data_IF_326040139161
#
_entry.id   IF_326040139161
#
_cell.length_a   1.000
_cell.length_b   1.000
_cell.length_c   1.000
_cell.angle_alpha   90.00
_cell.angle_beta   90.00
_cell.angle_gamma   90.00
#
_symmetry.space_group_name_H-M   'P 1'
#
loop_
_entity.id
_entity.type
_entity.pdbx_description
1 polymer ?
#
# COMPACT_ATOMS: atom_id res chain seq x y z
N UNK A 1 -11.17 -10.14 -23.15
CA UNK A 1 -10.79 -11.77 -22.41
C UNK A 1 -9.50 -11.86 -22.03
N UNK A 2 -8.13 -11.03 -22.06
CA UNK A 2 -7.14 -10.45 -21.84
C UNK A 2 -7.00 -9.78 -20.43
N UNK A 3 -8.03 -9.11 -20.06
CA UNK A 3 -7.78 -8.46 -18.92
C UNK A 3 -7.60 -9.13 -17.53
N UNK A 4 -8.97 -10.00 -17.12
CA UNK A 4 -8.60 -11.08 -16.24
C UNK A 4 -7.44 -11.40 -16.60
N UNK A 5 -6.33 -11.88 -17.56
CA UNK A 5 -5.04 -12.10 -16.70
C UNK A 5 -4.15 -11.67 -16.18
N UNK A 6 -4.64 -10.36 -16.09
CA UNK A 6 -3.16 -9.51 -15.29
C UNK A 6 -2.96 -9.68 -14.26
N UNK A 7 -4.47 -9.64 -13.51
CA UNK A 7 -4.68 -10.23 -12.53
C UNK A 7 -4.94 -11.37 -11.70
N UNK A 8 -5.02 -12.35 -12.65
CA UNK A 8 -5.19 -13.68 -12.82
C UNK A 8 -3.50 -14.01 -12.56
N UNK A 9 -2.71 -13.42 -12.98
CA UNK A 9 -1.21 -13.39 -13.00
C UNK A 9 -0.88 -13.22 -11.71
N UNK A 10 -1.25 -13.02 -10.93
CA UNK A 10 -0.97 -12.51 -9.44
C UNK A 10 -1.44 -13.48 -8.64
N UNK A 11 -2.21 -14.74 -9.23
CA UNK A 11 -2.50 -16.13 -8.75
C UNK A 11 -3.49 -16.26 -7.88
N UNK A 12 -4.47 -14.96 -7.96
CA UNK A 12 -5.40 -15.03 -6.72
C UNK A 12 -6.54 -14.62 -7.90
N UNK A 13 -7.65 -15.55 -8.22
CA UNK A 13 -8.68 -14.97 -8.56
C UNK A 13 -9.07 -15.41 -10.14
N UNK A 14 -8.63 -16.15 -11.35
CA UNK A 14 -9.32 -16.95 -12.13
C UNK A 14 -10.74 -17.06 -11.87
N UNK A 15 -11.30 -17.31 -10.16
CA UNK A 15 -12.62 -17.62 -9.84
C UNK A 15 -13.38 -16.76 -8.99
N UNK A 16 -12.05 -16.04 -8.31
CA UNK A 16 -12.61 -15.19 -7.36
C UNK A 16 -13.16 -13.77 -8.76
N UNK A 17 -12.25 -13.23 -9.62
CA UNK A 17 -12.40 -12.10 -10.38
C UNK A 17 -13.59 -12.75 -11.34
N UNK A 18 -13.72 -13.91 -11.96
CA UNK A 18 -14.67 -13.78 -12.50
C UNK A 18 -16.48 -13.80 -11.91
N UNK A 19 -16.47 -14.18 -10.44
CA UNK A 19 -17.44 -14.03 -9.38
C UNK A 19 -17.85 -12.35 -8.93
N UNK A 20 -16.63 -11.91 -8.74
CA UNK A 20 -16.78 -10.47 -9.10
C UNK A 20 -16.94 -9.29 -10.33
N UNK A 21 -16.41 -9.94 -10.89
CA UNK A 21 -17.03 -8.84 -12.51
C UNK A 21 -18.03 -9.37 -12.75
N UNK A 22 -19.10 -10.42 -12.44
CA UNK A 22 -20.18 -10.93 -12.93
C UNK A 22 -21.26 -9.98 -11.82
N UNK A 23 -20.68 -9.77 -10.56
CA UNK A 23 -21.56 -8.79 -9.63
C UNK A 23 -21.64 -7.10 -9.73
N UNK A 24 -20.37 -6.76 -11.00
CA UNK A 24 -20.43 -5.83 -11.43
C UNK A 24 -21.84 -4.64 -11.76
N UNK A 25 -23.13 -5.13 -11.65
CA UNK A 25 -24.02 -4.09 -12.18
C UNK A 25 -24.67 -3.58 -10.89
N UNK A 26 -24.32 -3.29 -9.95
CA UNK A 26 -25.09 -3.14 -9.09
C UNK A 26 -24.56 -1.17 -8.51
N UNK A 27 -25.80 -0.31 -8.67
CA UNK A 27 -25.36 0.99 -8.80
C UNK A 27 -24.59 1.69 -8.14
N UNK A 28 -23.65 2.48 -9.17
CA UNK A 28 -22.36 3.50 -8.73
C UNK A 28 -23.18 4.33 -7.39
N UNK A 29 -22.07 4.22 -6.32
CA UNK A 29 -22.20 5.25 -5.42
C UNK A 29 -22.22 6.83 -5.84
N UNK A 30 -22.62 6.99 -5.46
CA UNK A 30 -22.81 8.61 -5.54
C UNK A 30 -21.18 9.39 -6.11
N UNK A 31 -20.61 9.61 -7.12
CA UNK A 31 -19.39 10.31 -6.91
C UNK A 31 -18.65 11.52 -6.15
N UNK A 32 -18.60 11.24 -4.90
CA UNK A 32 -18.33 12.43 -4.08
C UNK A 32 -16.90 12.61 -4.28
N UNK A 33 -16.15 11.49 -4.76
CA UNK A 33 -14.69 10.89 -4.66
C UNK A 33 -13.83 12.34 -5.00
N UNK A 34 -14.08 13.19 -5.95
CA UNK A 34 -13.14 14.31 -6.30
C UNK A 34 -12.87 14.83 -5.05
N UNK A 35 -13.78 15.47 -4.18
CA UNK A 35 -14.00 16.01 -2.44
C UNK A 35 -12.51 15.38 -2.02
N UNK A 36 -12.73 13.82 -2.13
CA UNK A 36 -12.05 13.14 -1.20
C UNK A 36 -10.76 12.65 -1.15
N UNK A 37 -10.73 13.02 -2.94
CA UNK A 37 -9.19 13.00 -3.72
C UNK A 37 -8.51 13.81 -3.19
N UNK A 38 -7.09 13.85 -3.35
CA UNK A 38 -6.36 15.11 -3.39
C UNK A 38 -5.99 15.76 -2.83
N UNK A 39 -5.42 16.89 -2.14
CA UNK A 39 -4.77 17.30 -1.11
C UNK A 39 -5.84 18.12 -0.64
N UNK A 40 -7.12 18.90 -0.93
CA UNK A 40 -8.16 19.52 -0.33
C UNK A 40 -8.77 19.72 -1.42
N UNK A 41 -9.86 20.35 -1.08
CA UNK A 41 -10.39 21.70 -2.63
C UNK A 41 -9.82 23.07 -2.20
N UNK A 42 -9.35 23.31 -3.56
CA UNK A 42 -8.56 24.75 -2.84
C UNK A 42 -6.93 24.42 -3.05
N UNK A 43 -6.37 23.56 -2.35
CA UNK A 43 -5.33 23.19 -1.41
C UNK A 43 -4.32 22.66 -2.86
N UNK A 44 -3.25 23.29 -3.20
CA UNK A 44 -1.99 23.16 -4.11
C UNK A 44 -0.90 22.42 -3.61
N UNK A 45 -0.69 21.13 -4.42
CA UNK A 45 -0.24 20.22 -3.84
C UNK A 45 1.25 21.07 -3.16
N UNK A 46 1.27 20.23 -1.82
CA UNK A 46 2.41 21.17 -1.15
C UNK A 46 4.27 20.84 -2.30
N UNK A 47 5.35 21.71 -1.94
CA UNK A 47 6.47 20.55 -2.84
C UNK A 47 7.09 19.34 -1.93
N UNK A 48 7.85 18.69 -2.61
CA UNK A 48 8.45 17.63 -1.44
C UNK A 48 9.40 17.54 -1.49
N UNK A 49 10.17 16.98 -0.09
CA UNK A 49 11.70 17.16 -0.24
C UNK A 49 12.40 16.43 -0.92
N UNK A 50 13.58 15.43 -0.75
CA UNK A 50 14.14 14.56 -1.99
C UNK A 50 15.26 13.86 -0.93
N UNK A 51 14.68 12.64 -0.67
CA UNK A 51 15.74 11.92 0.19
C UNK A 51 16.55 11.13 -0.61
N UNK A 52 17.80 10.79 -0.37
CA UNK A 52 18.65 9.89 -1.58
C UNK A 52 18.98 8.79 -0.47
N UNK A 53 19.19 7.87 -1.37
CA UNK A 53 19.84 6.75 -1.07
C UNK A 53 21.20 6.46 -1.08
N UNK A 54 22.24 5.45 -0.97
CA UNK A 54 23.33 5.32 -1.19
C UNK A 54 23.48 4.51 -2.17
N UNK A 55 22.15 4.13 -2.54
CA UNK A 55 22.47 3.45 -4.35
C UNK A 55 22.07 4.56 -5.23
N UNK A 56 21.61 5.96 -4.81
CA UNK A 56 21.29 6.62 -5.87
C UNK A 56 19.99 7.15 -6.13
N UNK A 57 19.03 6.19 -5.77
CA UNK A 57 17.40 6.81 -5.34
C UNK A 57 17.50 7.61 -4.87
N UNK A 58 16.39 8.56 -5.74
CA UNK A 58 15.70 9.67 -5.21
C UNK A 58 14.20 9.49 -4.62
N UNK A 59 14.30 10.11 -3.22
CA UNK A 59 12.73 9.34 -2.37
C UNK A 59 11.62 10.58 -2.23
N UNK A 60 10.77 11.01 -3.00
CA UNK A 60 10.27 12.24 -2.86
C UNK A 60 9.13 12.00 -1.59
N UNK A 61 9.11 13.04 -0.27
CA UNK A 61 9.07 13.03 0.86
C UNK A 61 8.04 14.25 0.78
N UNK A 62 6.83 14.15 1.00
CA UNK A 62 5.98 14.83 1.78
C UNK A 62 5.98 14.87 3.30
N UNK A 63 6.39 16.06 3.93
CA UNK A 63 6.28 15.96 5.45
C UNK A 63 5.58 17.10 5.75
N UNK A 64 4.31 16.63 6.71
CA UNK A 64 3.22 17.78 6.92
C UNK A 64 3.02 17.83 8.29
N UNK A 65 3.28 18.84 8.77
CA UNK A 65 3.27 19.62 10.12
C UNK A 65 2.32 18.70 11.14
N UNK A 66 2.38 18.53 12.05
CA UNK A 66 1.08 18.31 13.03
C UNK A 66 0.83 20.00 13.60
N UNK A 67 0.19 19.98 14.84
CA UNK A 67 -0.51 20.63 15.76
C UNK A 67 0.70 20.93 16.88
N UNK A 68 2.16 21.49 16.32
CA UNK A 68 2.97 22.01 17.44
C UNK A 68 4.20 20.80 17.63
N UNK A 69 5.11 20.92 18.38
CA UNK A 69 6.25 19.76 18.73
C UNK A 69 5.95 18.20 19.01
N UNK A 70 4.92 18.40 20.24
CA UNK A 70 4.36 17.11 20.45
C UNK A 70 3.34 16.62 19.58
N UNK A 71 2.77 16.92 18.79
CA UNK A 71 1.95 16.19 17.63
C UNK A 71 2.57 14.73 17.38
N UNK A 72 1.08 14.02 17.58
CA UNK A 72 2.06 12.58 16.64
C UNK A 72 2.06 12.07 15.52
N UNK A 73 2.91 11.52 15.65
CA UNK A 73 3.59 11.25 14.36
C UNK A 73 3.37 9.84 13.17
N UNK A 74 2.46 9.75 12.28
CA UNK A 74 1.98 9.30 11.52
C UNK A 74 3.62 8.62 9.84
N UNK A 75 3.40 7.63 9.27
CA UNK A 75 4.43 7.35 8.62
C UNK A 75 3.66 6.22 7.59
N UNK A 76 3.66 7.21 6.41
CA UNK A 76 2.51 6.04 5.29
C UNK A 76 3.05 5.75 4.01
N UNK A 77 3.84 4.55 3.98
CA UNK A 77 4.10 3.72 3.14
C UNK A 77 2.96 3.27 2.52
N UNK A 78 3.08 3.75 0.34
CA UNK A 78 2.02 3.23 -0.34
C UNK A 78 1.89 1.98 -0.73
N UNK A 79 1.11 1.36 -1.61
CA UNK A 79 1.21 0.13 -2.41
C UNK A 79 2.11 0.21 -3.21
N UNK A 80 1.86 -1.39 -3.90
CA UNK A 80 2.40 -1.67 -5.70
C UNK A 80 1.54 -0.88 -6.47
N UNK A 81 2.64 0.20 -7.29
CA UNK A 81 1.95 0.61 -8.31
C UNK A 81 1.13 1.71 -8.55
N UNK A 82 1.27 2.34 -7.52
CA UNK A 82 0.26 3.67 -6.93
C UNK A 82 1.42 4.28 -6.29
N UNK A 83 0.86 5.62 -5.43
CA UNK A 83 1.77 6.52 -4.96
C UNK A 83 0.84 6.61 -3.56
N UNK A 84 1.33 7.89 -3.06
CA UNK A 84 1.13 8.42 -1.86
C UNK A 84 0.02 9.33 -2.08
N UNK A 85 -0.38 8.88 -3.07
CA UNK A 85 -1.86 9.99 -3.25
C UNK A 85 -2.89 8.77 -2.63
N UNK A 86 -2.86 7.67 -2.69
CA UNK A 86 -3.65 6.87 -2.28
C UNK A 86 -3.93 7.32 -0.63
N UNK A 87 -3.09 8.04 -0.25
CA UNK A 87 -3.05 7.71 1.19
C UNK A 87 -4.02 9.27 1.69
N UNK A 88 -3.90 10.30 0.77
CA UNK A 88 -4.10 11.35 0.69
C UNK A 88 -5.93 11.18 1.53
N UNK A 89 -7.07 10.90 1.34
CA UNK A 89 -7.96 11.14 2.08
C UNK A 89 -7.63 10.41 3.50
N UNK A 90 -6.74 9.17 4.00
CA UNK A 90 -6.34 9.31 5.57
C UNK A 90 -5.48 10.58 6.13
N UNK A 91 -4.71 10.71 5.36
CA UNK A 91 -3.85 11.13 5.63
C UNK A 91 -4.31 13.11 6.20
N UNK A 92 -5.33 13.68 5.42
CA UNK A 92 -6.26 14.61 5.56
C UNK A 92 -7.18 14.74 6.83
N UNK A 93 -7.27 13.49 7.30
CA UNK A 93 -8.30 13.08 8.26
C UNK A 93 -6.84 13.14 9.94
N UNK A 94 -5.91 12.64 9.52
CA UNK A 94 -4.77 12.54 10.59
C UNK A 94 -4.51 14.10 10.83
N UNK A 95 -4.21 14.69 9.89
CA UNK A 95 -3.83 16.28 9.63
C UNK A 95 -5.05 17.31 10.63
N UNK A 96 -6.59 16.77 10.26
CA UNK A 96 -7.09 17.26 11.07
C UNK A 96 -7.77 17.13 12.61
N UNK A 97 -6.50 15.94 12.96
CA UNK A 97 -6.79 15.59 14.31
C UNK A 97 -5.10 16.26 14.41
N UNK A 98 -4.18 16.73 13.90
CA UNK A 98 -3.50 17.52 14.64
C UNK A 98 -2.01 16.62 14.25
N UNK A 99 -2.23 15.37 13.78
CA UNK A 99 -0.96 14.48 13.51
C UNK A 99 0.10 14.96 12.42
N UNK A 100 1.48 15.12 12.87
CA UNK A 100 2.43 15.23 11.56
C UNK A 100 1.97 14.09 10.93
N UNK A 101 1.96 13.85 9.29
CA UNK A 101 1.74 13.24 8.45
C UNK A 101 2.90 13.06 7.61
N UNK A 102 3.94 11.89 7.46
CA UNK A 102 4.72 11.96 6.13
C UNK A 102 4.55 10.96 5.33
N UNK A 103 4.19 11.30 4.14
CA UNK A 103 3.41 10.48 3.00
C UNK A 103 5.57 10.62 2.35
N UNK A 104 5.26 9.24 1.54
CA UNK A 104 6.39 9.50 0.36
C UNK A 104 6.19 8.81 -0.61
N UNK A 105 6.78 8.36 -1.50
CA UNK A 105 6.54 7.52 -2.45
C UNK A 105 7.99 6.74 -2.72
N UNK A 106 7.18 5.03 -2.77
CA UNK A 106 8.97 3.82 -2.73
C UNK A 106 9.25 4.10 -4.04
N UNK A 107 10.27 3.83 -4.08
CA UNK A 107 11.54 3.85 -4.72
C UNK A 107 11.22 3.33 -6.20
N UNK A 108 11.03 3.78 -7.54
CA UNK A 108 10.50 3.68 -8.84
C UNK A 108 9.13 4.16 -8.59
N UNK A 109 8.24 4.60 -7.85
CA UNK A 109 6.81 4.67 -7.89
C UNK A 109 6.86 6.54 -7.72
N UNK A 110 5.57 6.66 -8.35
CA UNK A 110 5.46 8.20 -8.23
C UNK A 110 6.65 9.27 -8.91
N UNK A 111 6.70 10.37 -8.00
CA UNK A 111 8.30 11.08 -8.05
C UNK A 111 9.41 11.04 -7.93
N UNK A 112 9.44 9.47 -6.68
CA UNK A 112 10.72 9.17 -6.85
C UNK A 112 11.82 7.82 -7.88
N UNK A 113 12.65 8.09 -7.93
CA UNK A 113 13.46 7.20 -8.74
C UNK A 113 13.98 5.40 -7.92
N UNK A 114 14.15 4.69 -9.65
CA UNK A 114 14.61 3.72 -8.87
C UNK A 114 15.93 3.56 -8.29
N UNK A 115 16.82 4.35 -8.17
CA UNK A 115 18.26 3.90 -7.79
C UNK A 115 18.98 2.71 -8.81
N UNK A 116 20.34 1.83 -8.14
CA UNK A 116 20.47 0.90 -8.66
C UNK A 116 20.29 -0.14 -8.31
N UNK A 117 20.21 0.03 -6.77
CA UNK A 117 19.73 -1.48 -6.10
C UNK A 117 18.95 -2.14 -6.85
N UNK A 118 18.31 -3.44 -6.55
CA UNK A 118 17.37 -4.61 -7.21
C UNK A 118 15.99 -3.96 -6.53
N UNK A 119 14.79 -4.04 -7.06
CA UNK A 119 13.96 -3.80 -6.37
C UNK A 119 13.28 -4.50 -5.85
N UNK A 120 13.33 -5.06 -4.90
CA UNK A 120 12.79 -5.73 -3.66
C UNK A 120 12.10 -5.31 -2.40
N UNK A 121 11.53 -5.70 -1.92
CA UNK A 121 10.55 -5.48 -0.30
C UNK A 121 11.73 -5.76 0.38
N UNK A 122 12.75 -5.87 0.75
CA UNK A 122 13.94 -5.77 1.75
C UNK A 122 14.83 -4.60 1.42
N UNK A 123 15.05 -4.02 -0.22
CA UNK A 123 15.16 -2.87 -0.70
C UNK A 123 14.21 -1.61 0.17
N UNK A 124 13.03 -1.88 0.00
CA UNK A 124 12.04 -0.88 0.05
C UNK A 124 12.76 -0.59 2.14
N UNK A 125 12.43 -1.62 2.86
CA UNK A 125 12.87 -1.63 4.12
C UNK A 125 13.92 -1.25 4.51
N UNK A 126 15.21 -0.60 3.78
CA UNK A 126 16.24 0.15 3.68
C UNK A 126 16.18 1.39 3.34
N UNK A 127 15.01 1.91 2.36
CA UNK A 127 14.40 2.94 1.48
C UNK A 127 13.34 3.80 3.11
N UNK A 128 12.73 2.96 3.48
CA UNK A 128 12.12 3.44 5.00
C UNK A 128 12.78 3.71 6.47
N UNK A 129 13.61 3.23 6.43
CA UNK A 129 15.29 3.55 6.86
C UNK A 129 15.21 4.81 7.09
N UNK A 130 15.50 5.13 5.42
CA UNK A 130 16.50 6.59 4.96
C UNK A 130 15.74 7.71 5.47
N UNK A 131 13.90 7.33 5.07
CA UNK A 131 13.32 8.24 5.36
C UNK A 131 13.15 8.57 6.57
N UNK A 132 12.95 7.67 7.56
CA UNK A 132 12.74 7.93 8.66
C UNK A 132 13.99 8.93 9.53
N UNK A 133 15.16 8.35 8.76
CA UNK A 133 15.97 9.31 9.11
C UNK A 133 16.48 10.41 8.89
N UNK A 134 16.09 10.62 7.69
CA UNK A 134 16.11 12.28 7.17
C UNK A 134 14.64 13.25 7.52
N UNK A 135 13.97 12.92 8.15
CA UNK A 135 12.92 13.31 8.68
C UNK A 135 12.42 13.78 10.10
N UNK A 136 13.88 12.78 10.73
CA UNK A 136 13.94 12.97 12.33
C UNK A 136 13.29 12.49 13.10
N UNK A 137 12.30 11.25 12.51
CA UNK A 137 10.75 11.08 13.70
C UNK A 137 11.09 9.71 14.24
N UNK A 138 10.52 9.95 15.84
CA UNK A 138 10.58 9.24 16.37
C UNK A 138 9.00 9.03 16.96
N UNK A 139 8.57 7.93 17.92
CA UNK A 139 7.80 7.25 18.38
C UNK A 139 6.63 7.64 17.20
N UNK A 140 6.81 7.45 16.50
CA UNK A 140 5.87 7.20 15.09
C UNK A 140 5.07 6.03 15.06
N UNK A 141 3.50 5.98 14.23
CA UNK A 141 2.98 4.91 13.80
C UNK A 141 3.02 4.57 12.59
N UNK A 142 3.24 3.50 12.20
CA UNK A 142 4.23 3.07 10.94
C UNK A 142 3.03 2.13 10.25
N UNK A 143 2.04 2.94 9.61
CA UNK A 143 0.55 2.63 8.44
C UNK A 143 0.98 2.36 7.43
N UNK A 144 1.20 0.74 6.53
CA UNK A 144 1.77 0.46 5.78
C UNK A 144 0.59 -0.29 5.49
N UNK A 145 -0.12 0.53 3.62
CA UNK A 145 -0.50 -0.34 2.54
C UNK A 145 -0.27 -1.09 1.91
N UNK A 146 -0.65 -2.80 1.90
CA UNK A 146 -0.08 -3.77 0.54
C UNK A 146 1.32 -3.74 1.03
N UNK A 147 1.71 -3.39 -0.34
CA UNK A 147 3.15 -3.26 -0.30
C UNK A 147 3.81 -2.54 0.42
N UNK A 148 3.56 -1.46 0.94
CA UNK A 148 3.86 -0.61 2.18
C UNK A 148 3.79 -1.45 3.64
N UNK A 149 2.53 -1.96 3.99
CA UNK A 149 2.61 -3.27 4.87
C UNK A 149 3.82 -4.33 4.77
N UNK A 150 3.67 -4.66 3.49
CA UNK A 150 5.48 -5.44 3.33
C UNK A 150 6.22 -5.01 3.79
N UNK A 151 6.74 -3.67 2.85
CA UNK A 151 7.63 -3.05 3.71
C UNK A 151 7.78 -2.90 5.36
N UNK A 152 6.81 -2.82 6.04
CA UNK A 152 8.00 -2.15 7.70
C UNK A 152 7.76 -3.91 8.22
N UNK A 153 6.84 -4.93 7.81
CA UNK A 153 7.33 -6.06 7.89
C UNK A 153 8.75 -6.70 7.83
N UNK A 154 9.25 -6.22 6.51
CA UNK A 154 10.57 -6.05 6.12
C UNK A 154 11.89 -5.41 6.79
N UNK A 155 10.85 -4.21 7.60
CA UNK A 155 11.90 -3.93 8.53
C UNK A 155 11.64 -4.34 9.69
N UNK A 156 11.06 -4.96 10.06
CA UNK A 156 11.24 -5.90 11.16
C UNK A 156 12.11 -7.02 10.73
N UNK A 157 12.04 -7.41 9.98
CA UNK A 157 13.02 -8.52 9.48
C UNK A 157 14.68 -8.42 8.93
N UNK A 158 14.55 -7.30 8.94
CA UNK A 158 15.73 -6.70 8.09
C UNK A 158 16.73 -6.02 9.25
N UNK A 159 15.66 -4.94 9.74
CA UNK A 159 16.46 -3.88 10.76
C UNK A 159 15.42 -3.79 11.98
N UNK A 160 15.27 -5.13 12.51
CA UNK A 160 14.55 -4.22 14.44
C UNK A 160 14.95 -3.96 15.09
N UNK A 161 16.37 -3.06 14.93
CA UNK A 161 16.88 -2.23 15.58
C UNK A 161 15.94 -1.06 15.62
N UNK A 162 16.01 -0.87 14.18
CA UNK A 162 15.52 0.26 13.56
C UNK A 162 13.58 0.55 13.96
N UNK A 163 13.18 -0.42 13.76
CA UNK A 163 11.38 -0.37 14.34
C UNK A 163 11.37 -0.30 15.86
N UNK A 164 12.17 -1.17 16.62
CA UNK A 164 12.06 -0.88 17.74
C UNK A 164 12.48 0.49 18.61
N UNK A 165 13.44 0.93 17.97
CA UNK A 165 13.68 2.66 18.36
C UNK A 165 13.05 3.07 17.61
N UNK A 166 12.31 3.32 16.49
CA UNK A 166 11.41 4.49 15.82
C UNK A 166 10.05 4.25 15.75
N UNK A 167 9.31 3.27 15.83
CA UNK A 167 8.13 2.49 16.11
C UNK A 167 7.27 2.89 17.25
N UNK A 168 6.39 3.26 17.56
CA UNK A 168 5.28 3.13 18.90
C UNK A 168 4.14 2.20 18.57
N UNK A 169 3.95 2.00 17.16
CA UNK A 169 2.80 0.89 16.58
C UNK A 169 3.35 0.83 14.85
N UNK A 170 2.45 -0.33 14.51
CA UNK A 170 2.17 -0.17 13.35
C UNK A 170 0.97 -1.01 13.15
N UNK A 171 0.42 -0.67 11.88
CA UNK A 171 -0.85 -0.57 11.58
C UNK A 171 -0.64 -0.63 9.89
N UNK A 172 -0.70 -2.46 9.63
CA UNK A 172 -0.73 -3.29 8.52
C UNK A 172 -2.52 -3.38 7.88
N UNK A 173 -2.09 -2.42 6.49
CA UNK A 173 -3.34 -2.66 5.69
C UNK A 173 -3.64 -3.54 4.52
N UNK A 174 -4.38 -4.12 4.65
CA UNK A 174 -4.93 -5.37 3.32
C UNK A 174 -2.98 -5.44 2.62
N UNK A 175 -2.48 -5.99 4.05
CA UNK A 175 -1.00 -7.13 3.30
C UNK A 175 -0.72 -8.58 3.92
N UNK A 176 0.34 -8.86 3.13
CA UNK A 176 0.56 -9.95 3.52
C UNK A 176 2.10 -10.25 3.90
N UNK A 177 2.59 -10.97 4.85
CA UNK A 177 4.07 -11.66 5.34
C UNK A 177 4.58 -12.24 4.44
N UNK A 178 3.58 -13.21 3.55
CA UNK A 178 4.55 -14.23 2.72
C UNK A 178 3.75 -14.22 1.29
N UNK A 179 4.44 -14.82 0.51
CA UNK A 179 4.64 -14.86 -1.04
C UNK A 179 2.91 -14.73 -1.50
N UNK A 180 3.02 -13.46 -2.71
CA UNK A 180 1.51 -13.89 -3.32
C UNK A 180 1.54 -14.96 -4.65
N UNK A 181 0.70 -15.41 -5.03
CA UNK A 181 0.50 -15.51 -6.26
C UNK A 181 0.64 -17.45 -5.90
N UNK A 182 0.47 -18.22 -6.94
CA UNK A 182 0.24 -19.50 -7.26
C UNK A 182 1.41 -20.95 -7.06
N UNK A 183 2.59 -20.19 -6.44
CA UNK A 183 3.97 -20.64 -5.82
C UNK A 183 4.91 -21.16 -7.00
N UNK A 184 4.44 -20.88 -8.33
CA UNK A 184 5.87 -21.95 -8.94
C UNK A 184 6.37 -20.19 -9.33
N UNK A 185 7.86 -21.00 -9.72
CA UNK A 185 8.95 -20.12 -10.42
C UNK A 185 8.24 -19.30 -11.61
N UNK A 186 7.69 -20.28 -12.48
CA UNK A 186 7.94 -19.97 -13.79
C UNK A 186 6.14 -19.34 -13.79
N UNK A 187 5.29 -19.12 -13.03
CA UNK A 187 3.75 -19.10 -13.21
C UNK A 187 4.41 -17.10 -12.87
N UNK A 188 5.29 -16.91 -11.56
CA UNK A 188 5.94 -16.17 -10.95
C UNK A 188 6.60 -15.13 -12.40
N UNK A 189 7.22 -15.93 -13.17
CA UNK A 189 7.72 -15.24 -13.91
C UNK A 189 7.07 -14.50 -15.16
N UNK A 190 6.14 -15.51 -15.86
CA UNK A 190 5.46 -14.72 -16.75
C UNK A 190 4.02 -14.15 -16.01
N UNK A 191 3.98 -13.63 -15.27
CA UNK A 191 3.16 -13.03 -14.54
C UNK A 191 4.17 -11.43 -14.48
N UNK A 192 5.47 -11.84 -13.70
CA UNK A 192 6.21 -10.68 -14.08
C UNK A 192 6.04 -9.83 -15.25
N UNK A 193 6.70 -10.56 -16.45
CA UNK A 193 6.08 -10.63 -17.62
C UNK A 193 5.24 -9.39 -18.45
N UNK A 194 4.13 -10.29 -17.85
CA UNK A 194 2.93 -9.80 -18.70
C UNK A 194 2.38 -8.36 -18.12
N UNK A 195 3.00 -8.09 -16.33
CA UNK A 195 2.60 -7.07 -15.73
C UNK A 195 3.50 -6.13 -16.11
N UNK A 196 5.12 -5.99 -16.53
CA UNK A 196 5.91 -5.05 -17.34
C UNK A 196 5.88 -4.32 -18.40
N UNK A 197 4.54 -5.49 -19.62
CA UNK A 197 4.38 -5.32 -21.00
C UNK A 197 3.75 -4.20 -20.94
N UNK A 198 3.67 -3.48 -22.35
CA UNK A 198 3.50 -2.49 -22.51
C UNK A 198 2.16 -2.75 -22.88
N UNK A 199 1.52 -3.42 -22.92
CA UNK A 199 -0.20 -4.14 -23.72
C UNK A 199 -0.94 -4.04 -22.21
N UNK A 200 -0.16 -4.16 -20.78
CA UNK A 200 -0.85 -3.89 -19.78
C UNK A 200 -0.90 -2.47 -19.73
N UNK A 201 0.02 -1.66 -19.74
CA UNK A 201 0.13 -0.32 -19.49
C UNK A 201 -1.29 0.33 -20.58
N UNK A 202 -1.12 -0.10 -22.03
CA UNK A 202 -1.84 0.75 -22.84
C UNK A 202 -3.59 0.65 -22.21
N UNK A 203 -3.93 -0.82 -21.54
CA UNK A 203 -4.73 -1.53 -21.52
C UNK A 203 -5.55 -0.36 -20.53
N UNK A 204 -4.43 -0.40 -18.99
CA UNK A 204 -4.82 0.92 -18.11
C UNK A 204 -5.00 2.22 -18.74
N UNK A 205 -4.34 2.70 -19.34
CA UNK A 205 -4.68 3.75 -19.94
C UNK A 205 -6.04 4.27 -21.11
N UNK A 206 -6.82 2.75 -21.43
CA UNK A 206 -7.57 2.97 -22.19
C UNK A 206 -9.17 3.82 -20.99
N UNK A 207 -9.65 3.83 -22.03
CA UNK A 207 -11.30 4.18 -21.68
C UNK A 207 -11.95 3.65 -20.81
N UNK A 208 -11.84 2.24 -20.70
CA UNK A 208 -12.37 1.20 -19.88
C UNK A 208 -11.23 0.94 -19.14
N UNK A 209 -10.22 1.19 -18.55
CA UNK A 209 -8.83 0.76 -17.91
C UNK A 209 -9.46 0.60 -16.25
N UNK A 210 -10.40 1.68 -15.60
CA UNK A 210 -10.73 0.99 -14.41
C UNK A 210 -11.08 -0.03 -14.18
N UNK A 211 -11.80 -1.12 -15.31
CA UNK A 211 -12.22 -2.74 -15.30
C UNK A 211 -11.18 -3.67 -14.73
N UNK A 212 -9.84 -3.18 -15.08
CA UNK A 212 -8.54 -3.97 -14.67
C UNK A 212 -8.50 -3.97 -13.33
N UNK A 213 -9.04 -2.48 -12.56
CA UNK A 213 -8.58 -2.25 -11.13
C UNK A 213 -9.66 -2.86 -10.15
N UNK A 214 -11.18 -3.00 -10.63
CA UNK A 214 -11.86 -2.96 -10.18
C UNK A 214 -12.06 -4.61 -9.00
N UNK A 215 -11.39 -5.21 -10.04
CA UNK A 215 -10.74 -6.40 -8.82
C UNK A 215 -10.01 -5.93 -7.37
N UNK A 216 -9.74 -5.08 -7.49
CA UNK A 216 -9.19 -4.90 -6.13
C UNK A 216 -10.03 -3.94 -4.92
N UNK A 217 -11.81 -3.26 -5.40
CA UNK A 217 -12.60 -2.55 -4.97
C UNK A 217 -13.26 -4.26 -3.99
N UNK A 218 -13.76 -3.59 -3.18
CA UNK A 218 -15.09 -3.92 -2.11
C UNK A 218 -16.22 -4.13 -3.21
N UNK A 219 -17.82 -4.40 -2.66
CA UNK A 219 -18.92 -4.62 -2.86
C UNK A 219 -19.64 -3.09 -4.19
N UNK A 220 -18.95 -2.06 -4.05
CA UNK A 220 -19.88 -0.50 -4.30
C UNK A 220 -18.41 0.31 -4.37
N UNK A 221 -17.55 0.11 -5.67
CA UNK A 221 -16.34 0.54 -5.50
C UNK A 221 -17.23 2.54 -5.86
N UNK A 222 -16.22 3.25 -5.87
CA UNK A 222 -16.65 4.67 -5.95
C UNK A 222 -15.72 5.01 -7.57
N UNK A 223 -16.50 5.37 -8.74
CA UNK A 223 -15.52 5.53 -9.67
C UNK A 223 -14.42 6.26 -10.09
N UNK A 224 -14.44 7.56 -9.10
CA UNK A 224 -13.06 7.97 -9.12
C UNK A 224 -11.74 7.69 -8.51
N UNK A 225 -12.30 6.82 -7.50
CA UNK A 225 -11.53 5.97 -6.55
C UNK A 225 -10.66 4.77 -7.63
N UNK A 226 -11.24 4.04 -8.56
CA UNK A 226 -11.16 3.31 -9.67
C UNK A 226 -9.81 3.53 -10.70
N UNK A 227 -10.48 4.91 -10.79
CA UNK A 227 -10.12 5.81 -12.02
C UNK A 227 -8.22 6.30 -11.21
N UNK A 228 -8.48 6.58 -9.96
CA UNK A 228 -7.17 7.28 -9.45
C UNK A 228 -6.47 5.87 -9.33
N UNK A 229 -6.64 4.55 -9.31
CA UNK A 229 -6.13 3.56 -8.84
C UNK A 229 -5.59 3.11 -10.36
N UNK A 230 -5.86 3.23 -11.01
CA UNK A 230 -5.74 2.64 -13.10
C UNK A 230 -5.00 3.77 -13.55
N UNK A 231 -4.90 5.26 -13.04
CA UNK A 231 -3.97 6.13 -13.20
C UNK A 231 -2.68 6.04 -13.03
N UNK A 232 -2.29 6.03 -11.46
CA UNK A 232 -1.36 5.71 -10.76
C UNK A 232 -1.16 4.48 -11.11
N UNK A 233 -1.51 3.10 -11.48
CA UNK A 233 -0.67 1.66 -11.76
C UNK A 233 -0.26 2.16 -13.19
N UNK A 234 -1.06 2.42 -14.27
CA UNK A 234 -0.52 2.90 -15.29
C UNK A 234 0.21 3.72 -15.76
N UNK A 235 0.31 4.84 -14.85
CA UNK A 235 1.37 5.73 -14.65
C UNK A 235 2.92 5.16 -14.22
N UNK A 236 2.84 3.74 -13.14
CA UNK A 236 4.30 3.30 -13.02
C UNK A 236 4.75 2.62 -13.96
N UNK A 237 6.29 2.82 -14.02
CA UNK A 237 6.72 2.24 -14.96
C UNK A 237 7.09 0.45 -15.08
N UNK A 238 6.44 0.13 -15.93
CA UNK A 238 5.95 -1.22 -16.78
C UNK A 238 7.37 -2.41 -15.72
N UNK A 239 8.60 -2.25 -15.67
CA UNK A 239 9.62 -3.06 -15.49
C UNK A 239 9.85 -2.95 -13.65
N UNK A 240 9.51 -1.51 -13.00
CA UNK A 240 9.42 -1.16 -11.77
C UNK A 240 8.06 -2.37 -11.15
N UNK A 241 7.12 -2.29 -11.82
CA UNK A 241 5.64 -3.47 -11.71
C UNK A 241 6.02 -4.49 -11.44
N UNK A 242 6.90 -5.15 -13.04
CA UNK A 242 7.08 -6.48 -12.97
C UNK A 242 8.49 -7.25 -11.87
N UNK A 243 9.40 -6.15 -11.74
CA UNK A 243 10.19 -6.84 -10.67
C UNK A 243 10.23 -6.76 -9.18
N UNK A 244 8.81 -5.85 -8.53
CA UNK A 244 8.14 -5.67 -7.51
C UNK A 244 7.35 -6.79 -7.40
N UNK A 245 6.54 -7.21 -8.42
CA UNK A 245 5.44 -8.53 -8.37
C UNK A 245 6.57 -9.54 -8.21
N UNK A 246 7.94 -9.70 -9.00
CA UNK A 246 8.73 -11.22 -8.73
C UNK A 246 9.03 -11.25 -7.13
N UNK A 247 9.68 -9.88 -6.63
CA UNK A 247 10.08 -10.08 -5.21
C UNK A 247 8.92 -10.46 -4.22
N UNK A 248 7.83 -9.42 -4.50
CA UNK A 248 6.38 -10.13 -3.70
C UNK A 248 6.24 -11.83 -3.66
N UNK A 249 6.28 -12.51 -4.70
CA UNK A 249 6.00 -13.94 -5.46
C UNK A 249 7.07 -14.82 -4.91
N UNK A 250 8.32 -14.34 -3.99
CA UNK A 250 8.96 -15.17 -3.68
C UNK A 250 9.37 -14.69 -1.88
N UNK A 251 8.87 -13.53 -1.72
CA UNK A 251 9.14 -13.22 -0.29
C UNK A 251 8.73 -14.44 1.02
N UNK A 252 9.04 -14.06 2.15
CA UNK A 252 8.24 -14.80 3.00
C UNK A 252 8.84 -14.30 4.30
N UNK A 253 8.31 -13.59 5.03
CA UNK A 253 8.12 -12.25 6.48
C UNK A 253 8.12 -12.87 7.44
N UNK A 254 7.87 -14.04 7.61
CA UNK A 254 7.07 -14.41 8.75
C UNK A 254 7.82 -14.67 10.15
N UNK A 255 9.14 -15.44 9.88
CA UNK A 255 10.30 -15.39 11.00
C UNK A 255 10.52 -13.77 11.79
N UNK A 256 10.55 -12.95 10.66
CA UNK A 256 10.84 -11.48 11.08
C UNK A 256 9.90 -11.08 12.34
N UNK A 257 8.67 -11.50 11.42
CA UNK A 257 7.18 -10.80 11.79
C UNK A 257 7.30 -11.52 13.35
N UNK A 258 7.11 -12.40 13.34
CA UNK A 258 7.54 -13.26 14.90
C UNK A 258 7.90 -12.60 16.04
N UNK A 259 9.24 -11.42 15.72
CA UNK A 259 10.25 -10.56 16.29
C UNK A 259 9.46 -9.25 16.76
N UNK A 260 8.43 -9.42 16.40
CA UNK A 260 8.11 -7.99 16.22
C UNK A 260 7.31 -7.60 17.60
N UNK A 261 8.12 -6.52 18.69
CA UNK A 261 7.30 -6.32 19.82
C UNK A 261 6.69 -5.25 19.94
N UNK A 262 6.42 -4.21 18.65
CA UNK A 262 5.82 -3.07 19.12
C UNK A 262 4.05 -3.45 18.48
N UNK A 263 3.09 -2.92 19.45
CA UNK A 263 1.47 -3.23 19.61
C UNK A 263 1.40 -3.25 17.46
N UNK A 264 0.65 -4.26 16.62
CA UNK A 264 0.46 -4.19 15.71
C UNK A 264 -1.12 -4.50 15.52
N UNK A 265 -1.62 -3.28 14.72
CA UNK A 265 -3.34 -4.13 14.01
C UNK A 265 -3.14 -3.91 13.08
N UNK A 266 -3.71 -5.05 12.43
CA UNK A 266 -3.96 -5.80 11.27
C UNK A 266 -5.34 -5.34 10.34
N UNK A 267 -5.37 -4.31 9.58
CA UNK A 267 -6.83 -4.66 8.66
C UNK A 267 -6.96 -5.00 7.52
N UNK A 268 -8.25 -5.79 7.22
CA UNK A 268 -8.01 -6.25 6.28
C UNK A 268 -10.17 -6.25 5.73
N UNK A 269 -9.93 -6.44 4.31
CA UNK A 269 -11.61 -5.98 3.76
C UNK A 269 -12.11 -7.58 3.43
N UNK A 270 -13.33 -8.01 3.84
CA UNK A 270 -13.73 -9.41 3.61
C UNK A 270 -13.44 -9.82 2.12
N UNK A 271 -14.03 -8.58 0.92
CA UNK A 271 -13.23 -8.74 -0.24
C UNK A 271 -12.18 -8.63 -1.07
N UNK A 272 -11.35 -8.20 0.18
CA UNK A 272 -9.74 -8.26 -0.50
C UNK A 272 -9.71 -9.63 -1.19
N UNK A 273 -9.18 -9.64 -2.64
CA UNK A 273 -8.67 -10.88 -3.53
C UNK A 273 -7.26 -10.66 -4.21
N UNK A 274 -6.62 -9.83 -3.17
CA UNK A 274 -4.91 -9.51 -3.62
C UNK A 274 -4.29 -9.72 -2.25
N UNK A 275 -4.74 -9.46 -1.86
CA UNK A 275 -4.35 -10.02 0.15
C UNK A 275 -5.33 -10.91 0.63
N UNK A 276 -5.98 -12.20 0.28
CA UNK A 276 -6.74 -12.48 1.00
C UNK A 276 -6.99 -12.43 2.57
N UNK A 277 -7.99 -12.58 3.36
CA UNK A 277 -8.40 -12.53 4.47
C UNK A 277 -7.37 -13.26 5.32
N UNK A 278 -7.26 -14.44 4.75
CA UNK A 278 -6.37 -15.51 5.41
C UNK A 278 -4.94 -14.93 5.54
N UNK A 279 -4.64 -13.84 4.44
CA UNK A 279 -3.06 -13.60 5.12
C UNK A 279 -2.67 -12.74 6.10
N UNK A 280 -4.31 -12.08 6.29
CA UNK A 280 -4.30 -11.27 7.82
C UNK A 280 -4.52 -12.04 8.95
N UNK A 281 -5.28 -13.24 8.78
CA UNK A 281 -4.74 -14.20 10.02
C UNK A 281 -4.01 -14.63 10.20
N UNK A 282 -2.87 -15.15 9.16
CA UNK A 282 -1.56 -15.23 9.42
C UNK A 282 -0.46 -14.59 9.68
N UNK A 283 -0.81 -13.14 9.74
CA UNK A 283 0.45 -12.30 10.57
C UNK A 283 -0.55 -12.06 11.94
N UNK A 284 -1.55 -12.06 11.98
CA UNK A 284 -1.72 -11.96 13.30
C UNK A 284 -1.58 -13.62 14.47
N UNK A 285 -1.72 -14.62 13.47
CA UNK A 285 -1.83 -15.82 14.43
C UNK A 285 -0.16 -15.29 14.41
N UNK A 286 0.91 -15.14 14.07
CA UNK A 286 2.63 -15.17 13.56
C UNK A 286 3.19 -13.99 14.89
N UNK A 287 2.41 -12.56 14.58
CA UNK A 287 2.89 -11.42 15.80
C UNK A 287 2.50 -11.15 17.11
N UNK A 288 3.11 -11.04 18.02
CA UNK A 288 2.71 -11.35 19.65
C UNK A 288 1.68 -10.11 19.57
N UNK A 289 0.45 -10.59 20.41
CA UNK A 289 -0.73 -9.66 20.90
C UNK A 289 -1.09 -8.67 19.21
N UNK A 290 -0.89 -9.06 18.12
CA UNK A 290 -1.85 -8.58 16.60
C UNK A 290 -2.68 -8.35 16.65
N UNK A 291 -3.91 -7.49 16.93
CA UNK A 291 -5.29 -6.94 16.61
C UNK A 291 -5.63 -7.39 15.27
N UNK A 292 -6.84 -8.02 14.78
CA UNK A 292 -7.45 -8.05 13.76
C UNK A 292 -8.43 -7.18 13.67
N UNK A 293 -8.59 -6.43 12.56
CA UNK A 293 -9.94 -5.39 11.90
C UNK A 293 -10.23 -6.19 10.68
N UNK A 294 -11.39 -6.46 11.00
CA UNK A 294 -12.14 -6.74 9.35
C UNK A 294 -13.13 -6.24 9.17
N UNK A 295 -13.03 -5.47 7.81
CA UNK A 295 -14.40 -4.37 6.96
C UNK A 295 -14.68 -5.44 6.35
N UNK A 296 -16.27 -5.03 6.26
CA UNK A 296 -17.22 -6.62 5.80
C UNK A 296 -17.47 -5.48 4.21
N UNK A 297 -17.56 -5.88 3.52
CA UNK A 297 -17.89 -5.46 1.84
C UNK A 297 -17.00 -4.75 1.22
N UNK A 298 -15.75 -4.76 2.02
CA UNK A 298 -14.39 -3.75 1.77
C UNK A 298 -13.63 -4.62 0.79
N UNK A 299 -12.68 -4.05 -0.67
CA UNK A 299 -11.77 -4.75 -1.09
C UNK A 299 -10.29 -4.60 -0.33
N UNK A 300 -9.54 -4.31 -1.40
CA UNK A 300 -8.02 -4.11 -1.28
C UNK A 300 -7.77 -3.06 -0.85
N UNK A 301 -8.80 -1.96 -1.66
CA UNK A 301 -7.67 -0.40 -1.60
C UNK A 301 -8.62 0.33 0.11
N UNK A 302 -8.56 -0.07 1.15
CA UNK A 302 -8.77 0.36 1.79
C UNK A 302 -8.56 1.87 2.58
N UNK A 303 -7.46 2.41 1.98
CA UNK A 303 -7.63 3.86 2.07
C UNK A 303 -8.05 4.63 1.48
N UNK A 304 -8.87 4.08 0.01
CA UNK A 304 -10.01 4.52 -0.95
C UNK A 304 -11.07 4.39 -0.24
N UNK A 305 -11.36 3.48 -0.08
CA UNK A 305 -12.79 2.52 0.26
C UNK A 305 -13.55 2.86 1.75
N UNK A 306 -12.73 2.86 2.85
CA UNK A 306 -12.98 3.25 3.88
C UNK A 306 -12.04 4.15 4.95
N UNK A 307 -11.74 5.09 4.61
CA UNK A 307 -10.40 6.45 4.69
C UNK A 307 -10.86 6.49 6.41
N UNK A 308 -12.40 6.39 6.62
CA UNK A 308 -12.37 7.11 8.07
C UNK A 308 -12.19 5.70 9.09
N UNK A 309 -12.63 4.23 8.94
CA UNK A 309 -12.03 2.86 9.74
C UNK A 309 -10.96 3.02 9.32
N UNK A 310 -10.32 2.83 8.63
CA UNK A 310 -8.49 2.90 8.48
C UNK A 310 -7.70 4.18 9.41
N UNK A 311 -8.18 5.62 9.46
CA UNK A 311 -7.64 6.68 10.18
C UNK A 311 -8.17 6.29 11.85
N UNK A 312 -8.99 5.83 12.00
CA UNK A 312 -9.77 5.32 13.61
C UNK A 312 -8.66 4.42 14.12
N UNK A 313 -8.28 3.58 13.32
CA UNK A 313 -7.50 2.57 14.05
C UNK A 313 -5.89 2.76 14.12
N UNK A 314 -5.48 3.85 13.05
CA UNK A 314 -4.11 4.32 12.88
C UNK A 314 -4.06 5.65 14.66
N UNK A 315 -5.35 6.22 14.57
CA UNK A 315 -5.41 7.15 15.68
C UNK A 315 -5.12 6.48 16.94
N UNK A 316 -6.20 5.89 16.81
CA UNK A 316 -6.16 4.26 18.52
C UNK A 316 -4.43 4.16 18.66
N UNK A 317 -3.62 3.97 17.37
CA UNK A 317 -2.54 2.96 17.58
C UNK A 317 -1.96 4.51 17.93
N UNK A 318 -1.72 5.53 17.76
CA UNK A 318 -1.52 6.87 18.38
C UNK A 318 -1.39 7.29 19.51
N UNK A 319 -3.03 6.64 20.25
CA UNK A 319 -3.13 6.47 21.26
C UNK A 319 -2.62 5.74 22.64
N UNK A 320 -2.08 4.66 22.05
CA UNK A 320 -1.52 3.58 22.82
C UNK A 320 -2.85 2.74 23.25
#
# INVERSE_FOLDING_TARGET
>A
MFAGAALAAVGVAGVAYKRLAARGAGGDQVDDGLLVLGWGEGVERPDHTVVRTPDGAQLAVWDLEGDGPDAPIVVLPHCWGCSHEIWLPVARRLREQGSRVVLYDQRGHGASTRGTAPLTIETLAHDLTAVLDATDVRDVVLAGHSMGGMTIMSLATHRPDVLRERAKATVLVATAATRLGTGSARGAQMANALVASALVTRAMQSKNGHVFVRGAFGEKPVRSHMDLTRDLFGGCHGAVRGEFLLSMSTMDLLEGVATMEVPTTVIVGTHDALTLPKKADQIVATVPGARLITLQNRGHMLPLEDPDAVTDEIVRAVKG
#
